data_IF_185222494433
#
_entry.id   IF_185222494433
#
_cell.length_a   1.000
_cell.length_b   1.000
_cell.length_c   1.000
_cell.angle_alpha   90.00
_cell.angle_beta   90.00
_cell.angle_gamma   90.00
#
_symmetry.space_group_name_H-M   'P 1'
#
loop_
_entity.id
_entity.type
_entity.pdbx_description
1 polymer ?
#
# COMPACT_ATOMS: atom_id res chain seq x y z
N UNK A 1 51.42 -32.29 -78.76
CA UNK A 1 50.37 -31.57 -78.17
C UNK A 1 49.98 -32.46 -77.02
N UNK A 2 50.41 -31.91 -76.08
CA UNK A 2 49.72 -32.04 -74.56
C UNK A 2 48.56 -31.37 -73.85
N UNK A 3 47.22 -31.92 -74.06
CA UNK A 3 46.22 -31.12 -73.65
C UNK A 3 46.01 -30.94 -72.10
N UNK A 4 46.04 -30.24 -71.14
CA UNK A 4 46.17 -30.12 -69.90
C UNK A 4 44.35 -29.67 -69.50
N UNK A 5 44.45 -30.65 -68.62
CA UNK A 5 43.05 -30.59 -68.02
C UNK A 5 42.96 -29.80 -66.26
N UNK A 6 42.34 -28.99 -66.41
CA UNK A 6 42.04 -28.08 -64.88
C UNK A 6 41.43 -28.53 -63.85
N UNK A 7 41.91 -29.19 -63.25
CA UNK A 7 40.55 -29.54 -62.15
C UNK A 7 40.24 -28.34 -60.60
N UNK A 8 39.08 -27.60 -61.47
CA UNK A 8 38.86 -26.92 -60.03
C UNK A 8 38.73 -27.27 -58.92
N UNK A 9 39.71 -26.89 -57.83
CA UNK A 9 39.62 -27.14 -56.42
C UNK A 9 38.30 -26.55 -56.10
N UNK A 10 37.17 -26.63 -55.77
CA UNK A 10 36.36 -25.63 -54.48
C UNK A 10 36.84 -26.11 -53.32
N UNK A 11 37.32 -24.89 -52.66
CA UNK A 11 37.34 -25.28 -51.18
C UNK A 11 36.51 -24.16 -50.50
N UNK A 12 35.83 -25.01 -50.09
CA UNK A 12 34.84 -24.89 -49.16
C UNK A 12 34.87 -24.32 -48.34
N UNK A 13 34.77 -23.32 -48.06
CA UNK A 13 34.91 -21.72 -46.40
C UNK A 13 33.83 -22.23 -45.52
N UNK A 14 34.37 -23.03 -44.70
CA UNK A 14 32.92 -23.59 -43.83
C UNK A 14 33.11 -22.37 -42.87
N UNK A 15 32.35 -21.36 -43.16
CA UNK A 15 31.52 -20.40 -41.69
C UNK A 15 31.19 -21.07 -40.97
N UNK A 16 31.55 -21.82 -39.63
CA UNK A 16 31.03 -21.94 -38.50
C UNK A 16 30.58 -20.72 -38.19
N UNK A 17 29.26 -20.24 -38.64
CA UNK A 17 28.44 -19.50 -38.00
C UNK A 17 27.67 -19.96 -36.86
N UNK A 18 28.59 -19.38 -35.34
CA UNK A 18 27.94 -19.93 -34.13
C UNK A 18 27.15 -18.65 -33.70
N UNK A 19 25.62 -19.99 -33.99
CA UNK A 19 24.50 -19.10 -33.91
C UNK A 19 24.86 -19.26 -32.10
N UNK A 20 25.09 -17.45 -31.72
CA UNK A 20 24.57 -17.35 -30.14
C UNK A 20 23.60 -17.29 -30.19
N UNK A 21 22.32 -18.31 -30.22
CA UNK A 21 21.46 -18.24 -29.16
C UNK A 21 21.46 -17.54 -28.18
N UNK A 22 21.01 -15.97 -27.99
CA UNK A 22 20.62 -15.23 -27.02
C UNK A 22 20.10 -16.24 -26.60
N UNK A 23 20.13 -17.09 -25.65
CA UNK A 23 19.47 -17.76 -24.54
C UNK A 23 19.46 -17.19 -22.98
N UNK A 24 19.69 -16.11 -22.95
CA UNK A 24 18.85 -14.91 -22.03
C UNK A 24 17.82 -15.82 -21.46
N UNK A 25 17.77 -15.92 -20.53
CA UNK A 25 16.73 -16.17 -19.46
C UNK A 25 15.83 -14.78 -20.14
N UNK A 26 14.23 -16.13 -20.26
CA UNK A 26 13.03 -15.22 -20.74
C UNK A 26 12.08 -15.71 -19.73
N UNK A 27 11.28 -14.29 -18.64
CA UNK A 27 10.73 -14.84 -18.01
C UNK A 27 9.14 -15.72 -18.22
N UNK A 28 9.00 -16.66 -17.16
CA UNK A 28 7.97 -17.19 -17.55
C UNK A 28 6.65 -16.49 -17.37
N UNK A 29 5.73 -16.64 -18.53
CA UNK A 29 4.77 -16.39 -19.02
C UNK A 29 3.46 -16.23 -17.87
N UNK A 30 2.96 -15.36 -17.68
CA UNK A 30 1.56 -14.97 -16.40
C UNK A 30 0.90 -14.01 -16.91
N UNK A 31 -0.32 -14.38 -16.01
CA UNK A 31 -1.25 -13.15 -16.18
C UNK A 31 -1.13 -12.22 -15.45
N UNK A 32 -1.88 -10.47 -15.81
CA UNK A 32 -1.22 -9.41 -14.88
C UNK A 32 -1.76 -9.58 -13.36
N UNK A 33 -0.82 -9.34 -12.54
CA UNK A 33 -0.73 -9.54 -11.31
C UNK A 33 -1.66 -8.49 -10.97
N UNK A 34 -2.69 -8.95 -9.74
CA UNK A 34 -3.45 -7.76 -9.05
C UNK A 34 -2.88 -7.74 -7.90
N UNK A 35 -0.94 -6.73 -8.38
CA UNK A 35 -0.66 -6.40 -6.59
C UNK A 35 -1.19 -5.06 -5.92
N UNK A 36 -1.41 -5.50 -5.26
CA UNK A 36 -1.63 -4.57 -4.07
C UNK A 36 -1.65 -4.58 -2.70
N UNK A 37 -1.78 -3.36 -1.85
CA UNK A 37 -1.87 -3.76 -0.53
C UNK A 37 -2.74 -4.28 0.22
N UNK A 38 -2.70 -5.59 1.07
CA UNK A 38 -3.49 -6.13 1.58
C UNK A 38 -3.86 -5.87 3.01
N UNK A 39 -4.93 -5.16 3.29
CA UNK A 39 -5.10 -4.84 4.68
C UNK A 39 -6.15 -5.75 5.16
N UNK A 40 -6.35 -6.73 4.42
CA UNK A 40 -7.65 -7.57 4.98
C UNK A 40 -7.33 -8.49 6.27
N UNK A 41 -8.33 -8.55 7.69
CA UNK A 41 -7.62 -9.65 8.64
C UNK A 41 -8.85 -10.46 8.65
N UNK A 42 -9.00 -10.93 9.98
CA UNK A 42 -10.44 -11.96 10.43
C UNK A 42 -10.74 -11.64 11.73
N UNK A 43 -10.85 -10.27 12.05
CA UNK A 43 -11.56 -9.44 13.19
C UNK A 43 -12.96 -9.69 12.86
N UNK A 44 -13.99 -10.48 14.07
CA UNK A 44 -15.38 -10.91 14.22
C UNK A 44 -15.75 -9.05 13.71
N UNK A 45 -16.72 -9.05 12.97
CA UNK A 45 -17.51 -8.09 12.91
C UNK A 45 -18.53 -7.41 14.36
N UNK A 46 -18.47 -6.56 14.89
CA UNK A 46 -18.86 -6.08 16.39
C UNK A 46 -20.12 -5.56 16.27
N UNK A 47 -21.03 -6.12 17.36
CA UNK A 47 -21.99 -5.55 17.80
C UNK A 47 -22.11 -4.93 18.92
N UNK A 48 -22.03 -3.49 18.94
CA UNK A 48 -22.11 -2.13 19.56
C UNK A 48 -23.54 -2.14 20.57
N UNK A 49 -23.32 -2.45 21.48
CA UNK A 49 -24.50 -2.64 21.93
C UNK A 49 -24.54 -1.02 23.17
N UNK A 50 -25.62 -0.11 22.50
CA UNK A 50 -26.18 1.20 22.92
C UNK A 50 -27.04 1.31 23.99
N UNK A 51 -27.09 1.79 24.93
CA UNK A 51 -27.42 2.00 26.51
C UNK A 51 -28.81 2.66 26.69
N UNK A 52 -29.61 1.85 27.71
CA UNK A 52 -31.32 2.61 27.14
C UNK A 52 -31.14 3.83 27.35
N UNK A 53 -31.83 4.62 26.62
CA UNK A 53 -32.45 6.39 26.75
C UNK A 53 -32.43 6.19 27.65
N UNK A 54 -32.21 7.96 28.35
CA UNK A 54 -32.38 8.46 29.47
C UNK A 54 -31.71 8.39 30.65
N UNK A 55 -30.07 6.87 30.77
CA UNK A 55 -29.44 6.56 31.80
C UNK A 55 -28.06 8.10 31.50
N UNK A 56 -28.07 8.18 30.37
CA UNK A 56 -27.15 9.22 30.42
C UNK A 56 -27.78 10.82 29.94
N UNK A 57 -27.36 12.10 30.98
CA UNK A 57 -28.41 13.47 31.23
C UNK A 57 -27.54 14.20 29.81
N UNK A 58 -26.11 13.94 29.61
CA UNK A 58 -25.03 14.80 28.60
C UNK A 58 -24.91 14.25 27.15
N UNK A 59 -24.33 15.09 26.59
CA UNK A 59 -23.69 14.38 25.32
C UNK A 59 -22.48 15.04 24.49
N UNK A 60 -21.64 14.71 24.12
CA UNK A 60 -20.24 15.21 23.24
C UNK A 60 -20.73 15.01 22.12
N UNK A 61 -20.40 15.80 21.59
CA UNK A 61 -20.69 15.55 19.79
C UNK A 61 -18.55 15.29 18.93
N UNK A 62 -18.93 14.38 18.33
CA UNK A 62 -17.42 13.60 17.42
C UNK A 62 -17.71 14.16 16.40
N UNK A 63 -16.57 15.07 15.21
CA UNK A 63 -16.75 15.41 14.36
C UNK A 63 -15.82 15.22 13.50
N UNK A 64 -15.35 13.85 12.71
CA UNK A 64 -14.45 12.99 12.23
C UNK A 64 -14.22 12.85 11.28
N UNK A 65 -13.46 12.92 10.13
CA UNK A 65 -13.15 11.87 9.53
C UNK A 65 -11.96 10.87 9.26
N UNK A 66 -12.02 9.81 8.66
CA UNK A 66 -11.02 9.16 8.43
C UNK A 66 -9.10 9.99 7.87
N UNK A 67 -8.98 9.24 8.07
CA UNK A 67 -6.91 9.82 7.06
C UNK A 67 -7.63 9.20 5.59
N UNK A 68 -6.71 10.20 4.97
CA UNK A 68 -6.75 10.04 3.36
C UNK A 68 -6.57 8.56 2.79
N UNK A 69 -5.21 8.01 4.22
CA UNK A 69 -4.63 6.08 3.93
C UNK A 69 -6.43 5.80 4.23
N UNK A 70 -6.72 5.41 5.21
CA UNK A 70 -7.72 4.47 5.29
C UNK A 70 -9.44 5.18 4.56
N UNK A 71 -9.94 6.40 4.12
CA UNK A 71 -10.75 6.45 3.83
C UNK A 71 -10.51 5.99 1.86
N UNK A 72 -8.91 5.81 1.57
CA UNK A 72 -9.04 5.04 0.47
C UNK A 72 -9.53 3.52 0.61
N UNK A 73 -10.07 3.33 1.35
CA UNK A 73 -10.44 1.69 1.57
C UNK A 73 -11.86 1.68 2.41
N UNK A 74 -12.17 2.79 2.46
CA UNK A 74 -13.51 2.74 3.15
C UNK A 74 -14.64 1.83 2.63
N UNK A 75 -16.08 1.84 3.11
CA UNK A 75 -16.65 1.17 3.08
C UNK A 75 -18.01 1.66 3.19
N UNK A 76 -19.31 1.91 2.83
CA UNK A 76 -20.29 2.57 3.50
C UNK A 76 -21.08 1.93 4.34
N UNK A 77 -20.83 0.59 4.87
CA UNK A 77 -21.29 -0.10 5.81
C UNK A 77 -19.98 -0.10 6.64
N UNK A 78 -19.13 0.70 7.08
CA UNK A 78 -18.23 1.06 8.02
C UNK A 78 -18.37 1.89 8.80
N UNK A 79 -18.26 1.72 10.38
CA UNK A 79 -18.61 1.77 11.60
C UNK A 79 -17.94 2.67 12.48
N UNK A 80 -18.25 3.68 12.91
CA UNK A 80 -17.39 4.99 14.26
C UNK A 80 -17.89 4.39 15.24
N UNK A 81 -17.62 4.28 16.53
CA UNK A 81 -18.33 4.30 18.08
C UNK A 81 -17.55 4.50 18.89
N UNK A 82 -17.87 4.91 19.98
CA UNK A 82 -17.17 5.95 21.40
C UNK A 82 -17.55 5.06 22.52
N UNK A 83 -16.48 4.66 23.25
CA UNK A 83 -16.72 3.94 24.45
C UNK A 83 -15.83 4.93 25.52
N UNK A 84 -16.78 4.52 26.86
CA UNK A 84 -16.05 5.24 28.53
C UNK A 84 -16.33 3.98 29.45
N UNK A 85 -14.63 3.16 29.17
CA UNK A 85 -14.37 2.33 29.61
C UNK A 85 -14.94 1.30 28.93
N UNK A 86 -16.03 0.37 29.30
CA UNK A 86 -16.09 -0.56 28.43
C UNK A 86 -17.34 -1.02 27.89
N UNK A 87 -17.81 0.52 28.09
CA UNK A 87 -19.49 0.88 27.64
C UNK A 87 -19.50 1.49 26.66
N UNK A 88 -20.35 0.63 25.19
CA UNK A 88 -20.52 1.78 24.46
C UNK A 88 -21.68 2.82 24.43
N UNK A 89 -21.12 4.33 23.71
CA UNK A 89 -21.48 6.15 23.99
C UNK A 89 -22.42 5.95 23.03
N UNK A 90 -21.56 5.70 21.92
CA UNK A 90 -22.45 6.48 20.62
C UNK A 90 -21.79 5.35 19.23
N UNK A 91 -23.06 4.95 18.51
CA UNK A 91 -22.30 3.95 17.04
C UNK A 91 -22.39 5.56 16.17
N UNK A 92 -21.76 5.80 14.74
CA UNK A 92 -22.92 6.05 13.77
C UNK A 92 -21.31 5.43 12.39
N UNK A 93 -22.48 5.69 11.11
CA UNK A 93 -21.75 5.20 9.87
C UNK A 93 -21.55 7.05 9.33
N UNK A 94 -20.78 6.81 8.23
CA UNK A 94 -20.14 7.98 7.44
C UNK A 94 -21.46 8.78 6.54
N UNK A 95 -21.03 9.91 7.05
CA UNK A 95 -22.22 10.69 6.21
C UNK A 95 -21.56 11.58 4.68
N UNK A 96 -21.91 11.44 3.50
CA UNK A 96 -21.67 13.26 3.24
C UNK A 96 -21.86 14.48 2.87
N UNK A 97 -20.37 15.08 3.15
CA UNK A 97 -21.27 16.25 3.56
C UNK A 97 -20.20 16.97 2.32
N UNK A 98 -20.75 18.17 2.03
CA UNK A 98 -19.70 18.94 1.20
C UNK A 98 -19.52 18.16 0.10
N UNK A 99 -19.49 16.69 0.05
CA UNK A 99 -18.36 16.43 -0.82
C UNK A 99 -16.90 15.54 -0.14
N UNK A 100 -16.99 15.54 1.78
CA UNK A 100 -16.69 14.40 2.31
C UNK A 100 -17.25 13.73 3.17
N UNK A 101 -16.40 12.47 3.63
CA UNK A 101 -17.16 11.46 4.62
C UNK A 101 -16.70 11.99 5.78
N UNK A 102 -18.00 12.78 6.31
CA UNK A 102 -17.85 12.63 7.83
C UNK A 102 -18.49 11.89 9.08
N UNK A 103 -17.66 11.47 10.37
CA UNK A 103 -18.82 11.02 11.12
C UNK A 103 -19.70 11.77 12.36
N UNK A 104 -20.66 11.87 12.72
CA UNK A 104 -20.95 12.90 13.49
C UNK A 104 -21.61 12.31 14.53
N UNK A 105 -20.54 11.59 15.33
CA UNK A 105 -20.81 10.68 16.34
C UNK A 105 -21.39 11.56 17.90
N UNK A 106 -22.93 11.03 18.09
CA UNK A 106 -23.02 11.28 19.75
C UNK A 106 -22.83 10.67 20.83
N UNK A 107 -21.60 10.81 21.43
CA UNK A 107 -20.77 10.26 22.83
C UNK A 107 -22.23 10.81 23.80
N UNK A 108 -22.45 9.78 24.80
CA UNK A 108 -23.68 9.93 25.83
C UNK A 108 -22.60 9.71 26.95
N UNK A 109 -23.10 10.65 27.52
CA UNK A 109 -22.34 10.40 29.05
C UNK A 109 -23.42 11.75 30.15
N UNK A 110 -22.18 11.27 31.19
CA UNK A 110 -22.33 12.41 32.69
C UNK A 110 -21.49 13.27 32.83
N UNK A 111 -21.78 14.25 33.80
CA UNK A 111 -20.51 14.90 33.97
C UNK A 111 -19.27 14.92 35.12
N UNK A 112 -19.96 13.23 35.83
CA UNK A 112 -18.90 12.98 36.54
C UNK A 112 -17.84 11.43 36.03
N UNK A 113 -18.12 11.69 34.36
CA UNK A 113 -17.09 10.92 33.82
C UNK A 113 -15.56 11.12 34.05
N UNK A 114 -15.02 10.01 34.57
CA UNK A 114 -13.26 10.26 35.17
C UNK A 114 -12.78 9.37 33.52
N UNK A 115 -13.34 8.45 32.87
CA UNK A 115 -12.28 7.91 31.65
C UNK A 115 -12.76 8.69 30.40
N UNK A 116 -11.31 8.46 30.01
CA UNK A 116 -11.36 8.73 28.69
C UNK A 116 -12.29 8.12 27.80
N UNK A 117 -12.64 8.63 26.70
CA UNK A 117 -13.38 8.03 25.13
C UNK A 117 -12.41 7.65 24.31
N UNK A 118 -12.89 6.11 24.19
CA UNK A 118 -11.67 5.37 23.31
C UNK A 118 -12.44 5.18 22.33
N UNK A 119 -12.41 5.22 21.16
CA UNK A 119 -12.85 5.03 19.73
C UNK A 119 -12.31 3.82 19.04
N UNK A 120 -13.33 3.49 17.91
CA UNK A 120 -13.69 1.90 17.50
C UNK A 120 -14.13 2.29 16.01
N UNK A 121 -13.10 1.80 15.30
CA UNK A 121 -13.27 2.02 13.61
C UNK A 121 -13.41 0.69 13.08
N UNK A 122 -14.57 -0.04 12.88
CA UNK A 122 -14.64 -0.69 12.05
C UNK A 122 -14.69 -1.13 9.99
N UNK A 123 -13.80 -1.64 9.49
CA UNK A 123 -13.75 -1.50 8.26
C UNK A 123 -14.27 -2.98 7.85
N UNK A 124 -15.68 -3.22 7.56
CA UNK A 124 -15.91 -3.87 6.63
C UNK A 124 -15.11 -5.40 5.72
N UNK A 125 -14.85 -4.21 4.81
CA UNK A 125 -14.21 -4.37 3.58
C UNK A 125 -12.84 -5.49 4.17
N UNK A 126 -12.15 -4.41 5.08
CA UNK A 126 -10.93 -5.45 5.36
C UNK A 126 -11.09 -5.99 6.96
N UNK A 127 -12.21 -6.11 7.20
CA UNK A 127 -12.22 -7.28 8.53
C UNK A 127 -11.59 -6.75 9.63
N UNK A 128 -11.56 -5.60 9.93
CA UNK A 128 -10.21 -4.97 10.70
C UNK A 128 -11.44 -4.08 11.87
N UNK A 129 -11.39 -4.35 12.88
CA UNK A 129 -11.48 -3.07 14.32
C UNK A 129 -10.43 -2.37 14.80
N UNK A 130 -10.11 -1.29 14.37
CA UNK A 130 -9.28 -0.29 14.26
C UNK A 130 -9.62 0.21 16.05
N UNK A 131 -8.55 0.38 17.22
CA UNK A 131 -8.85 0.62 18.32
C UNK A 131 -7.87 2.35 18.62
N UNK A 132 -8.39 3.20 18.85
CA UNK A 132 -7.98 4.60 19.64
C UNK A 132 -8.22 4.51 20.78
N UNK A 133 -7.75 3.74 21.50
CA UNK A 133 -7.69 3.82 23.44
C UNK A 133 -7.12 5.09 24.11
N UNK A 134 -8.73 5.32 25.09
CA UNK A 134 -7.94 6.59 26.06
C UNK A 134 -7.64 7.60 25.10
N UNK A 135 -8.38 8.08 24.29
CA UNK A 135 -7.95 9.64 23.56
C UNK A 135 -8.29 10.91 23.99
N UNK A 136 -9.53 10.52 24.44
CA UNK A 136 -9.91 11.95 24.48
C UNK A 136 -10.63 12.45 25.95
N UNK A 137 -10.66 13.19 26.54
CA UNK A 137 -12.00 13.59 27.88
C UNK A 137 -13.61 13.69 27.53
N UNK A 138 -13.96 13.56 28.31
CA UNK A 138 -15.85 13.38 27.50
C UNK A 138 -15.63 14.82 28.12
N UNK A 139 -16.23 15.82 27.67
CA UNK A 139 -16.53 17.31 27.68
C UNK A 139 -18.40 17.58 27.54
N UNK A 140 -18.78 17.72 28.75
CA UNK A 140 -20.36 18.21 28.36
C UNK A 140 -20.98 19.02 27.75
N UNK A 141 -21.39 18.57 26.98
CA UNK A 141 -22.08 19.09 25.40
C UNK A 141 -20.68 19.92 24.72
N UNK A 142 -19.80 19.63 24.69
CA UNK A 142 -18.96 19.67 23.87
C UNK A 142 -18.10 19.18 22.69
N UNK A 143 -17.20 19.05 22.04
CA UNK A 143 -17.40 19.27 20.74
C UNK A 143 -15.50 18.10 20.62
N UNK A 144 -15.84 17.16 19.72
CA UNK A 144 -14.01 16.53 19.17
C UNK A 144 -14.44 17.12 18.03
N UNK A 145 -12.97 17.89 17.37
CA UNK A 145 -13.30 18.43 16.03
C UNK A 145 -14.27 19.62 15.24
N UNK A 146 -14.07 19.61 14.44
CA UNK A 146 -15.63 20.78 13.72
C UNK A 146 -15.58 20.38 12.58
N UNK A 147 -16.71 21.16 12.16
CA UNK A 147 -17.51 20.85 10.43
C UNK A 147 -15.96 21.30 9.75
N UNK A 148 -15.70 22.62 10.04
CA UNK A 148 -14.55 23.10 9.26
C UNK A 148 -12.98 22.45 8.91
N UNK A 149 -13.02 21.48 10.13
CA UNK A 149 -11.74 21.16 10.25
C UNK A 149 -11.72 19.98 11.24
N UNK A 150 -12.48 18.80 10.68
CA UNK A 150 -12.53 17.40 11.29
C UNK A 150 -11.48 16.94 11.97
N UNK A 151 -11.86 16.46 13.11
CA UNK A 151 -10.57 15.42 13.75
C UNK A 151 -10.64 14.26 12.77
N UNK A 152 -9.02 14.01 12.89
CA UNK A 152 -8.58 12.31 12.20
C UNK A 152 -7.91 11.79 13.19
N UNK A 153 -8.68 10.95 14.26
CA UNK A 153 -8.46 9.66 14.65
C UNK A 153 -7.15 8.79 13.94
N UNK A 154 -6.14 8.54 15.13
CA UNK A 154 -4.88 7.25 14.95
C UNK A 154 -5.40 6.09 14.16
N UNK A 155 -6.45 5.61 13.88
CA UNK A 155 -6.59 4.76 13.76
C UNK A 155 -5.53 3.83 13.05
N UNK A 156 -4.47 3.72 12.18
CA UNK A 156 -3.72 3.73 11.41
C UNK A 156 -2.89 2.89 12.35
N UNK A 157 -2.69 3.03 13.55
CA UNK A 157 -1.78 2.96 14.62
C UNK A 157 -2.06 1.55 14.76
N UNK A 158 -3.26 1.08 14.80
CA UNK A 158 -3.92 0.01 14.85
C UNK A 158 -3.90 -1.11 14.14
N UNK A 159 -3.69 -0.96 12.93
CA UNK A 159 -3.65 -1.67 11.70
C UNK A 159 -2.15 -2.82 11.57
N UNK A 160 -2.96 -3.64 10.26
CA UNK A 160 -1.81 -4.34 10.13
C UNK A 160 -0.66 -4.21 9.80
N UNK A 161 -0.08 -2.58 9.68
CA UNK A 161 0.80 -1.85 9.05
C UNK A 161 0.82 -0.45 9.21
N UNK A 162 0.92 -0.07 10.73
CA UNK A 162 1.29 0.70 11.27
C UNK A 162 2.11 1.76 10.77
N UNK A 163 3.14 1.57 10.12
CA UNK A 163 4.81 1.93 10.13
C UNK A 163 4.89 2.70 8.15
N UNK A 164 4.96 3.46 7.86
CA UNK A 164 5.24 3.51 6.65
C UNK A 164 6.31 4.06 6.14
N UNK A 165 6.85 3.98 5.28
CA UNK A 165 8.59 4.26 4.76
C UNK A 165 8.00 5.09 3.31
N UNK A 166 9.21 6.43 2.73
CA UNK A 166 8.75 6.46 1.21
C UNK A 166 10.14 6.27 0.79
N UNK A 167 10.18 6.05 -0.70
CA UNK A 167 10.80 5.23 -2.18
C UNK A 167 10.53 6.18 -3.13
N UNK A 168 11.66 6.92 -3.67
CA UNK A 168 11.98 6.99 -5.17
C UNK A 168 12.87 5.69 -5.83
N UNK A 169 12.33 4.85 -6.69
CA UNK A 169 12.94 3.66 -7.57
C UNK A 169 13.03 4.36 -8.75
N UNK A 170 14.42 4.48 -9.35
CA UNK A 170 14.47 4.22 -10.71
C UNK A 170 14.80 2.68 -11.37
N UNK A 171 14.73 2.06 -12.87
CA UNK A 171 15.21 0.82 -13.05
C UNK A 171 16.45 1.10 -13.64
N UNK A 172 17.46 0.63 -13.68
CA UNK A 172 18.66 0.66 -14.51
C UNK A 172 18.49 1.03 -16.26
N UNK A 173 19.36 1.62 -16.60
CA UNK A 173 19.35 2.27 -18.31
C UNK A 173 19.13 1.04 -19.00
N UNK A 174 19.56 -0.67 -18.78
CA UNK A 174 19.67 -1.63 -19.68
C UNK A 174 18.41 -1.77 -18.83
N UNK A 175 17.46 -2.27 -19.65
CA UNK A 175 16.71 -3.60 -19.54
C UNK A 175 16.21 -5.10 -20.69
N UNK A 176 16.35 -6.14 -20.42
CA UNK A 176 15.88 -7.23 -21.92
C UNK A 176 14.65 -7.08 -22.42
N UNK A 177 13.59 -5.69 -21.95
CA UNK A 177 12.69 -5.62 -22.72
C UNK A 177 12.00 -3.89 -22.44
N UNK A 178 11.01 -3.58 -23.76
CA UNK A 178 11.07 -2.13 -24.01
C UNK A 178 10.20 -1.82 -22.74
N UNK A 179 10.40 -1.11 -21.96
CA UNK A 179 9.44 -0.37 -20.80
C UNK A 179 8.07 0.31 -21.46
N UNK A 180 6.93 0.18 -20.45
CA UNK A 180 5.43 0.33 -21.51
C UNK A 180 5.19 1.23 -19.92
N UNK A 181 4.37 2.11 -20.32
CA UNK A 181 4.01 3.70 -19.04
C UNK A 181 2.72 2.61 -18.03
N UNK A 182 2.10 1.59 -18.89
CA UNK A 182 1.33 0.54 -17.74
C UNK A 182 2.34 -0.73 -17.47
N UNK A 183 3.34 -0.32 -17.52
CA UNK A 183 4.29 -1.79 -16.30
C UNK A 183 3.98 -1.17 -15.29
N UNK A 184 4.03 -2.45 -14.41
CA UNK A 184 3.62 -2.23 -13.07
C UNK A 184 5.07 -2.72 -12.35
N UNK A 185 5.60 -1.63 -10.90
CA UNK A 185 6.86 -2.18 -10.10
C UNK A 185 6.07 -2.12 -8.58
N UNK A 186 6.22 -3.25 -8.15
CA UNK A 186 5.61 -3.43 -6.14
C UNK A 186 7.01 -3.35 -5.48
N UNK A 187 6.38 -3.20 -4.28
CA UNK A 187 7.65 -3.48 -3.29
C UNK A 187 6.94 -4.82 -2.66
N UNK A 188 7.71 -5.29 -2.26
CA UNK A 188 7.36 -6.86 -1.09
C UNK A 188 8.18 -6.85 0.10
N UNK A 189 7.50 -7.08 1.13
CA UNK A 189 8.27 -8.08 1.94
C UNK A 189 7.97 -8.89 2.08
N UNK A 190 8.80 -10.31 2.52
CA UNK A 190 8.20 -11.46 2.38
C UNK A 190 7.56 -11.97 0.80
N UNK A 191 6.52 -12.34 1.15
CA UNK A 191 5.24 -12.27 -0.14
C UNK A 191 4.27 -11.36 -0.38
N UNK A 192 4.06 -10.51 0.75
CA UNK A 192 3.10 -9.87 0.84
C UNK A 192 3.66 -7.93 0.15
N UNK A 193 2.70 -7.88 -0.52
CA UNK A 193 3.01 -6.70 -1.47
C UNK A 193 2.97 -5.14 -0.05
N UNK A 194 3.42 -4.47 -0.38
CA UNK A 194 3.57 -3.24 0.81
C UNK A 194 3.59 -1.88 -0.38
N UNK A 195 3.57 -2.01 -1.37
CA UNK A 195 3.33 -0.52 -1.95
C UNK A 195 3.58 -0.72 -3.74
N UNK A 196 2.34 0.31 -4.19
CA UNK A 196 2.97 0.06 -5.37
C UNK A 196 3.40 1.38 -6.15
N UNK A 197 3.97 1.04 -7.14
CA UNK A 197 4.72 2.33 -7.25
C UNK A 197 3.93 3.31 -8.28
N UNK A 198 4.21 4.28 -8.17
CA UNK A 198 3.31 5.50 -9.04
C UNK A 198 4.73 5.94 -9.85
N UNK A 199 4.22 5.92 -11.04
CA UNK A 199 5.37 6.01 -12.20
C UNK A 199 5.21 7.97 -12.44
N UNK A 200 6.63 8.39 -12.22
CA UNK A 200 6.38 10.07 -12.76
C UNK A 200 7.42 9.59 -13.24
N UNK A 201 7.89 11.33 -14.07
CA UNK A 201 9.21 11.94 -14.69
C UNK A 201 9.03 13.00 -14.19
N UNK A 202 10.18 13.29 -14.02
CA UNK A 202 11.09 14.66 -13.82
C UNK A 202 12.49 14.59 -14.15
N UNK A 203 12.13 15.51 -15.23
CA UNK A 203 13.62 16.01 -15.52
C UNK A 203 14.32 14.80 -16.84
N UNK A 204 13.17 14.23 -17.70
CA UNK A 204 13.43 13.14 -18.46
C UNK A 204 13.45 11.75 -18.14
N UNK A 205 13.88 11.96 -16.48
CA UNK A 205 14.06 10.49 -15.83
C UNK A 205 12.48 10.34 -14.80
N UNK A 206 12.51 8.93 -15.64
CA UNK A 206 11.56 8.36 -15.03
C UNK A 206 11.97 7.49 -13.96
N UNK A 207 10.91 7.93 -12.85
CA UNK A 207 10.98 6.57 -11.23
C UNK A 207 9.67 6.76 -11.06
N UNK A 208 9.50 5.65 -10.06
CA UNK A 208 8.66 5.38 -9.14
C UNK A 208 8.93 5.67 -7.78
N UNK A 209 7.24 6.50 -7.28
CA UNK A 209 7.38 6.80 -6.03
C UNK A 209 6.31 5.90 -5.46
N UNK A 210 7.11 5.21 -4.11
CA UNK A 210 6.04 4.53 -3.37
C UNK A 210 6.23 5.17 -2.22
N UNK A 211 4.94 5.07 -1.19
CA UNK A 211 4.21 4.34 0.11
C UNK A 211 4.49 3.37 -0.06
N UNK A 212 5.26 2.58 0.78
CA UNK A 212 5.51 1.45 1.86
C UNK A 212 5.20 1.08 2.75
N UNK A 213 4.03 0.43 3.17
CA UNK A 213 3.84 0.18 4.86
C UNK A 213 4.39 -1.31 5.28
N UNK A 214 4.22 -1.11 6.74
CA UNK A 214 5.69 -2.17 7.45
C UNK A 214 5.14 -2.39 9.00
N UNK A 215 5.01 -3.73 9.44
CA UNK A 215 4.73 -4.17 10.79
C UNK A 215 5.28 -3.01 11.65
N UNK A 216 4.73 -2.97 12.66
CA UNK A 216 5.66 -2.22 14.04
C UNK A 216 6.84 -3.00 14.24
N UNK A 217 7.93 -2.06 14.09
CA UNK A 217 9.34 -2.12 14.70
C UNK A 217 9.84 -3.25 13.36
N UNK A 218 9.51 -3.33 12.30
CA UNK A 218 9.62 -4.33 10.97
C UNK A 218 11.59 -3.59 10.27
N UNK A 219 12.15 -4.55 10.60
CA UNK A 219 13.91 -4.50 9.55
C UNK A 219 13.81 -5.24 8.69
N UNK A 220 12.90 -5.85 8.19
CA UNK A 220 12.85 -6.84 6.97
C UNK A 220 13.23 -6.09 5.49
N UNK A 221 13.66 -7.05 4.59
CA UNK A 221 14.26 -5.98 3.69
C UNK A 221 12.82 -6.02 2.43
N UNK A 222 12.79 -4.98 2.52
CA UNK A 222 12.04 -4.70 0.99
C UNK A 222 12.76 -4.96 -0.13
N UNK A 223 11.82 -5.66 -0.95
CA UNK A 223 12.47 -5.93 -2.66
C UNK A 223 11.29 -5.56 -3.57
N UNK A 224 11.83 -5.72 -4.77
CA UNK A 224 10.69 -5.11 -5.84
C UNK A 224 10.21 -6.44 -6.76
N UNK A 225 9.47 -6.19 -7.37
CA UNK A 225 8.96 -7.05 -8.30
C UNK A 225 8.32 -6.12 -9.55
N UNK A 226 8.74 -6.36 -10.53
CA UNK A 226 8.44 -5.66 -12.16
C UNK A 226 7.36 -6.82 -13.05
N UNK A 227 6.25 -6.45 -13.29
CA UNK A 227 5.41 -6.64 -14.36
C UNK A 227 5.91 -6.06 -15.61
N UNK A 228 6.03 -7.06 -16.66
CA UNK A 228 6.31 -6.08 -18.11
C UNK A 228 5.13 -6.81 -19.00
N UNK A 229 4.20 -5.63 -19.47
CA UNK A 229 3.15 -6.03 -20.80
C UNK A 229 3.83 -6.98 -21.77
N UNK A 230 5.11 -6.15 -22.32
CA UNK A 230 5.79 -6.74 -23.36
C UNK A 230 5.97 -7.83 -23.28
N UNK A 231 6.41 -8.69 -22.38
CA UNK A 231 6.99 -10.33 -21.91
C UNK A 231 5.86 -11.25 -21.63
N UNK A 232 4.83 -10.08 -20.88
CA UNK A 232 3.61 -10.53 -19.99
C UNK A 232 4.30 -11.60 -18.86
N UNK A 233 5.47 -11.37 -18.02
CA UNK A 233 6.37 -11.85 -17.44
C UNK A 233 6.91 -10.87 -16.17
N UNK A 234 7.07 -12.12 -15.07
CA UNK A 234 7.69 -11.15 -13.88
C UNK A 234 9.01 -10.97 -13.94
N UNK A 235 9.91 -10.13 -13.15
CA UNK A 235 11.22 -9.56 -13.10
C UNK A 235 11.12 -9.58 -11.69
N UNK A 236 12.41 -9.63 -11.11
CA UNK A 236 12.60 -9.33 -9.18
C UNK A 236 13.63 -8.65 -9.43
N UNK A 237 14.23 -7.40 -8.50
CA UNK A 237 14.91 -6.42 -8.21
C UNK A 237 16.28 -7.62 -7.34
N UNK A 238 17.67 -7.17 -8.24
CA UNK A 238 18.34 -7.68 -7.38
C UNK A 238 19.11 -7.36 -6.19
N UNK A 239 18.86 -5.91 -6.06
CA UNK A 239 18.42 -5.29 -4.88
C UNK A 239 17.46 -5.12 -3.97
N UNK A 240 17.62 -4.72 -2.24
CA UNK A 240 16.77 -4.78 -1.27
C UNK A 240 17.67 -3.70 -0.49
N UNK A 241 16.51 -3.07 0.64
CA UNK A 241 17.44 -2.42 1.64
C UNK A 241 16.19 -2.62 2.66
N UNK A 242 16.65 -2.44 4.18
CA UNK A 242 15.76 -2.39 5.06
C UNK A 242 14.78 -1.79 5.37
N UNK A 243 13.55 -2.19 5.58
CA UNK A 243 12.24 -1.23 6.15
C UNK A 243 12.99 -0.57 7.02
N UNK A 244 12.30 0.55 7.56
CA UNK A 244 12.68 2.07 8.56
C UNK A 244 11.74 2.52 8.70
N UNK A 245 10.58 2.78 9.70
CA UNK A 245 9.69 3.53 10.02
C UNK A 245 9.99 5.00 9.85
N UNK A 246 8.89 5.75 9.22
CA UNK A 246 9.54 7.13 8.89
C UNK A 246 10.49 7.04 7.87
N UNK A 247 11.29 6.01 7.25
CA UNK A 247 12.22 6.00 6.69
C UNK A 247 12.10 6.24 5.30
N UNK A 248 13.16 7.48 4.36
CA UNK A 248 13.11 7.63 2.64
C UNK A 248 14.73 7.19 2.04
N UNK A 249 14.09 6.31 1.52
CA UNK A 249 14.91 5.48 0.14
C UNK A 249 15.23 6.18 -1.04
N UNK A 250 16.24 7.10 -1.38
CA UNK A 250 16.37 7.45 -2.74
C UNK A 250 15.77 9.12 -3.09
N UNK A 251 15.62 9.78 -4.09
CA UNK A 251 14.68 10.99 -4.20
C UNK A 251 14.94 11.17 -5.73
N UNK A 252 14.57 12.11 -6.16
CA UNK A 252 14.49 12.26 -7.31
C UNK A 252 15.30 12.33 -8.23
N UNK A 253 16.67 13.41 -7.53
CA UNK A 253 17.72 13.72 -7.96
C UNK A 253 18.69 12.39 -7.78
N UNK A 254 18.28 11.79 -6.89
CA UNK A 254 19.23 10.45 -6.55
C UNK A 254 18.30 9.19 -6.23
N UNK A 255 17.73 8.46 -6.77
CA UNK A 255 16.80 7.54 -6.72
C UNK A 255 17.16 5.90 -6.83
N UNK A 256 17.03 5.22 -5.56
CA UNK A 256 17.51 4.05 -5.80
C UNK A 256 17.18 3.35 -7.22
N UNK A 257 18.36 2.68 -7.69
CA UNK A 257 18.44 2.17 -8.83
C UNK A 257 18.74 0.66 -8.59
N UNK A 258 17.67 -0.05 -9.55
CA UNK A 258 17.38 -1.69 -9.16
C UNK A 258 17.31 -1.97 -10.63
N UNK A 259 17.99 -3.60 -10.81
CA UNK A 259 18.44 -4.41 -11.86
C UNK A 259 17.44 -5.20 -11.68
N UNK A 260 17.14 -5.51 -12.89
CA UNK A 260 15.69 -6.62 -12.95
C UNK A 260 16.41 -7.71 -13.34
N UNK A 261 16.03 -9.29 -12.72
CA UNK A 261 16.23 -10.65 -13.32
C UNK A 261 14.95 -11.08 -13.63
N UNK A 262 14.61 -11.84 -14.49
CA UNK A 262 13.67 -12.51 -15.29
C UNK A 262 13.43 -13.51 -14.03
N UNK A 263 11.94 -14.09 -13.83
CA UNK A 263 11.77 -14.93 -12.98
C UNK A 263 11.52 -16.13 -13.74
N UNK A 264 12.06 -17.62 -13.87
CA UNK A 264 12.11 -18.76 -14.51
C UNK A 264 11.18 -19.52 -13.38
N UNK A 265 10.40 -20.10 -13.87
CA UNK A 265 9.91 -21.53 -13.09
C UNK A 265 10.74 -22.43 -12.94
#
# INVERSE_FOLDING_TARGET
MKQYIYQMMILAVSTCLWSCQDDDPKPTVVEEPDWKLELVENDPEPEWEMPESGIYQFSMTGIMKLSDFLEGYADETDEVSAFIGNECRGVVKAQEYNGEKLFFLYIRGNSAETQKVTLKYYSAKNKKLYVCNELFDFVQNGTYGKISDPAIPPFEESGKYPEAMSATVALAESQPFERRDKDILAAFVGEECRGVGTLTETDGRKVYQFEIRGKKGENAPVYFMYYSLQTSGIYKASESFPFADEGVKGSEEEPFTISLQPVVN
#
